data_IF_708275727008
#
_entry.id   IF_708275727008
#
_cell.length_a   1.000
_cell.length_b   1.000
_cell.length_c   1.000
_cell.angle_alpha   90.00
_cell.angle_beta   90.00
_cell.angle_gamma   90.00
#
_symmetry.space_group_name_H-M   'P 1'
#
loop_
_entity.id
_entity.type
_entity.pdbx_description
1 polymer ?
#
# COMPACT_ATOMS: atom_id res chain seq x y z
N UNK A 1 13.66 11.32 -4.39
CA UNK A 1 12.70 11.94 -4.70
C UNK A 1 12.45 12.61 -3.05
N UNK A 2 13.20 13.82 -2.62
CA UNK A 2 12.93 13.55 -1.17
C UNK A 2 11.79 15.24 -1.52
N UNK A 3 10.82 15.17 -0.54
CA UNK A 3 10.03 16.39 -0.28
C UNK A 3 11.17 17.41 0.44
N UNK A 4 11.62 18.29 -0.13
CA UNK A 4 12.32 19.70 0.68
C UNK A 4 11.15 20.11 1.18
N UNK A 5 11.44 20.18 2.55
CA UNK A 5 11.08 21.33 3.67
C UNK A 5 11.29 22.42 4.01
N UNK A 6 10.69 23.37 2.07
CA UNK A 6 11.17 24.69 1.77
C UNK A 6 9.20 25.62 1.94
N UNK A 7 8.70 26.36 3.18
CA UNK A 7 7.84 26.82 3.17
C UNK A 7 6.48 26.44 2.99
N UNK A 8 5.95 25.61 3.52
CA UNK A 8 4.41 25.95 3.37
C UNK A 8 3.64 25.64 2.29
N UNK A 9 3.65 24.97 1.39
CA UNK A 9 2.55 24.42 0.51
C UNK A 9 2.94 23.03 0.40
N UNK A 10 3.50 22.02 1.38
CA UNK A 10 3.37 20.91 1.34
C UNK A 10 1.96 20.21 1.56
N UNK A 11 1.07 19.74 1.17
CA UNK A 11 -0.40 19.63 1.42
C UNK A 11 -0.29 18.63 2.91
N UNK A 12 -1.41 18.61 3.39
CA UNK A 12 -1.48 18.53 4.93
C UNK A 12 -1.40 16.94 5.49
N UNK A 13 -0.88 16.15 4.35
CA UNK A 13 -0.25 14.88 4.80
C UNK A 13 1.15 15.00 4.67
N UNK A 14 1.75 15.53 4.47
CA UNK A 14 3.42 15.63 3.98
C UNK A 14 4.01 16.30 5.45
N UNK A 15 3.19 17.16 6.17
CA UNK A 15 3.34 18.05 7.84
C UNK A 15 3.34 16.78 8.93
N UNK A 16 2.19 15.87 8.91
CA UNK A 16 1.65 14.84 9.38
C UNK A 16 2.75 13.92 10.55
N UNK A 17 2.67 14.25 11.43
CA UNK A 17 4.01 13.18 12.43
C UNK A 17 4.43 11.80 11.66
N UNK A 18 5.93 11.10 12.22
CA UNK A 18 5.81 9.90 11.78
C UNK A 18 4.61 8.84 12.49
N UNK A 19 3.75 9.29 13.95
CA UNK A 19 3.46 8.30 14.02
C UNK A 19 2.19 7.97 14.27
N UNK A 20 1.63 9.52 13.41
CA UNK A 20 0.38 8.93 13.13
C UNK A 20 0.11 8.57 11.87
N UNK A 21 1.28 8.81 10.63
CA UNK A 21 1.50 7.71 9.66
C UNK A 21 1.19 6.26 9.60
N UNK A 22 2.21 6.41 11.18
CA UNK A 22 2.06 4.68 11.53
C UNK A 22 0.72 4.23 11.81
N UNK A 23 -0.46 5.17 12.41
CA UNK A 23 -2.02 4.31 12.67
C UNK A 23 -2.10 4.73 11.23
N UNK A 24 -2.33 4.91 10.57
CA UNK A 24 -3.12 4.93 9.08
C UNK A 24 -2.42 3.77 8.67
N UNK A 25 -1.32 3.72 8.59
CA UNK A 25 -0.60 2.65 8.03
C UNK A 25 -1.27 0.72 8.55
N UNK A 26 -1.02 1.38 10.21
CA UNK A 26 -1.87 -0.16 10.82
C UNK A 26 -2.83 -0.30 10.19
N UNK A 27 -4.00 0.98 9.91
CA UNK A 27 -5.80 0.88 9.83
C UNK A 27 -5.43 0.58 8.17
N UNK A 28 -4.80 0.42 7.53
CA UNK A 28 -4.80 -0.04 6.26
C UNK A 28 -4.73 -1.91 5.96
N UNK A 29 -5.83 -2.80 5.39
CA UNK A 29 -5.66 -4.18 6.05
C UNK A 29 -5.36 -4.26 3.91
N UNK A 30 -5.50 -3.73 3.56
CA UNK A 30 -5.04 -3.65 1.53
C UNK A 30 -3.26 -3.22 1.72
N UNK A 31 -2.98 -4.96 1.11
CA UNK A 31 -1.15 -4.70 0.73
C UNK A 31 -1.11 -3.74 -0.37
N UNK A 32 -1.67 -3.61 -1.34
CA UNK A 32 -1.75 -3.07 -2.61
C UNK A 32 -1.71 -1.33 -2.33
N UNK A 33 -2.63 -1.15 -1.24
CA UNK A 33 -2.75 0.06 -0.54
C UNK A 33 -1.34 0.84 0.31
N UNK A 34 -0.92 -0.06 1.13
CA UNK A 34 0.16 -0.49 2.02
C UNK A 34 1.55 0.05 0.60
N UNK A 35 1.68 -0.64 -0.40
CA UNK A 35 2.69 -0.63 -1.72
C UNK A 35 2.52 0.53 -2.26
N UNK A 36 1.26 1.15 -2.28
CA UNK A 36 0.96 2.30 -3.33
C UNK A 36 1.72 3.29 -2.27
N UNK A 37 1.50 3.24 -1.23
CA UNK A 37 1.94 4.41 -0.04
C UNK A 37 3.33 4.54 0.03
N UNK A 38 4.13 3.30 -0.50
CA UNK A 38 5.71 3.55 -0.88
C UNK A 38 6.18 4.37 -1.85
N UNK A 39 5.72 4.50 -2.56
CA UNK A 39 5.81 5.87 -3.89
C UNK A 39 4.98 7.35 -3.60
N UNK A 40 4.26 7.58 -2.41
CA UNK A 40 3.76 8.92 -2.26
C UNK A 40 5.40 10.07 -2.31
N UNK A 41 5.87 9.70 -1.42
CA UNK A 41 6.75 10.47 -0.46
C UNK A 41 7.90 9.76 0.35
N UNK A 42 8.69 10.47 0.96
CA UNK A 42 9.82 9.88 1.46
C UNK A 42 9.34 9.67 2.67
N UNK A 43 8.39 10.38 3.35
CA UNK A 43 7.59 10.32 4.87
C UNK A 43 7.15 9.01 5.24
N UNK A 44 6.22 8.99 4.04
CA UNK A 44 5.41 7.90 3.60
C UNK A 44 6.13 6.58 3.37
N UNK A 45 7.24 6.58 2.63
CA UNK A 45 8.28 5.18 1.86
C UNK A 45 8.97 4.60 3.45
N UNK A 46 9.12 5.71 3.93
CA UNK A 46 9.90 5.39 5.17
C UNK A 46 9.05 4.99 6.45
N UNK A 47 7.57 5.17 6.70
CA UNK A 47 7.16 4.86 7.66
C UNK A 47 6.49 3.54 7.25
N UNK A 48 6.08 3.50 6.02
CA UNK A 48 5.29 1.96 5.47
C UNK A 48 6.44 0.84 5.17
N UNK A 49 7.81 1.10 5.16
CA UNK A 49 8.58 0.04 5.88
C UNK A 49 8.85 -0.05 6.62
N UNK A 50 8.69 0.33 7.83
CA UNK A 50 8.57 0.29 9.54
C UNK A 50 7.67 -1.16 9.68
N UNK A 51 6.58 -0.50 8.81
CA UNK A 51 5.05 -1.56 9.30
C UNK A 51 5.48 -2.63 8.41
N UNK A 52 5.40 -4.27 9.21
CA UNK A 52 5.03 -5.17 8.57
C UNK A 52 3.77 -5.26 7.48
N UNK A 53 3.98 -6.04 6.47
CA UNK A 53 3.06 -6.26 5.76
C UNK A 53 2.07 -7.81 6.04
N UNK A 54 0.82 -7.60 5.95
CA UNK A 54 0.29 -8.68 6.45
C UNK A 54 0.41 -9.82 5.34
N UNK A 55 0.50 -10.81 6.34
CA UNK A 55 0.72 -12.11 6.16
C UNK A 55 -0.11 -13.32 6.64
N UNK A 56 -0.84 -14.26 6.21
CA UNK A 56 -0.88 -14.26 4.35
C UNK A 56 -2.43 -13.90 3.88
N UNK A 57 -1.93 -13.80 2.80
CA UNK A 57 -3.40 -13.07 1.68
C UNK A 57 -4.46 -14.06 1.42
N UNK A 58 -6.05 -13.80 2.23
CA UNK A 58 -6.50 -15.23 1.78
C UNK A 58 -6.77 -14.15 0.60
N UNK A 59 -6.18 -15.08 -0.93
CA UNK A 59 -6.89 -14.70 -2.51
C UNK A 59 -7.83 -15.77 -2.26
N UNK A 60 -9.19 -14.89 -2.70
CA UNK A 60 -10.28 -16.21 -3.27
C UNK A 60 -10.02 -16.21 -4.89
N UNK A 61 -9.98 -17.26 -5.50
CA UNK A 61 -10.18 -17.61 -6.21
C UNK A 61 -11.90 -17.05 -7.40
N UNK A 62 -12.12 -16.95 -8.32
CA UNK A 62 -13.41 -16.31 -8.64
C UNK A 62 -13.98 -16.75 -9.86
N UNK A 63 -15.01 -17.46 -10.50
CA UNK A 63 -14.98 -18.05 -11.30
C UNK A 63 -14.82 -17.27 -12.64
N UNK A 64 -14.75 -16.51 -13.28
CA UNK A 64 -13.84 -15.47 -13.88
C UNK A 64 -12.29 -15.81 -14.01
N UNK A 65 -11.80 -16.73 -13.55
CA UNK A 65 -10.21 -16.88 -13.26
C UNK A 65 -9.17 -15.94 -12.89
N UNK A 66 -10.46 -14.88 -12.19
CA UNK A 66 -9.54 -14.08 -11.27
C UNK A 66 -9.39 -13.90 -9.89
N UNK A 67 -8.37 -13.36 -9.23
CA UNK A 67 -8.04 -13.71 -7.81
C UNK A 67 -8.78 -12.13 -7.05
N UNK A 68 -9.18 -12.40 -6.23
CA UNK A 68 -10.12 -11.54 -5.16
C UNK A 68 -8.99 -11.13 -3.99
N UNK A 69 -8.42 -9.84 -3.61
CA UNK A 69 -7.97 -10.04 -2.30
C UNK A 69 -9.41 -9.70 -1.22
N UNK A 70 -8.70 -10.56 -0.63
CA UNK A 70 -10.22 -10.54 0.69
C UNK A 70 -9.96 -9.01 1.61
N UNK A 71 -9.10 -8.49 1.97
CA UNK A 71 -8.92 -7.42 2.82
C UNK A 71 -8.81 -5.89 2.29
N UNK A 72 -8.70 -6.07 0.82
CA UNK A 72 -8.44 -4.63 -0.29
C UNK A 72 -9.84 -4.88 -1.25
N UNK A 73 -10.53 -5.96 -1.83
CA UNK A 73 -10.94 -6.01 -2.76
C UNK A 73 -10.92 -6.00 -3.84
N UNK A 74 -9.42 -5.64 -4.00
CA UNK A 74 -8.63 -5.32 -5.32
C UNK A 74 -8.95 -6.86 -6.14
N UNK A 75 -9.47 -7.28 -7.01
CA UNK A 75 -9.15 -8.26 -8.22
C UNK A 75 -8.00 -8.44 -9.38
N UNK A 76 -7.15 -9.17 -9.44
CA UNK A 76 -6.22 -9.58 -10.07
C UNK A 76 -6.19 -10.41 -10.98
N UNK A 77 -6.00 -9.64 -12.03
CA UNK A 77 -5.84 -11.52 -13.62
C UNK A 77 -4.21 -11.38 -13.37
N UNK A 78 -4.05 -12.79 -13.02
CA UNK A 78 -2.79 -13.56 -12.99
C UNK A 78 -2.93 -13.81 -14.77
N UNK A 79 -1.22 -13.55 -15.06
CA UNK A 79 -1.54 -13.84 -16.75
C UNK A 79 -1.16 -15.63 -16.61
N UNK A 80 -1.99 -16.67 -17.11
CA UNK A 80 -1.56 -18.65 -16.92
C UNK A 80 -0.34 -18.20 -17.87
N UNK A 81 0.65 -18.52 -17.66
CA UNK A 81 1.71 -19.17 -18.41
C UNK A 81 1.40 -19.84 -19.82
N UNK A 82 1.70 -19.75 -20.84
CA UNK A 82 1.16 -20.57 -21.87
C UNK A 82 1.99 -22.11 -21.87
N UNK A 83 1.35 -22.85 -21.51
CA UNK A 83 1.75 -24.06 -20.90
C UNK A 83 3.43 -24.81 -21.55
N UNK A 84 4.45 -25.41 -20.93
CA UNK A 84 5.13 -26.03 -20.84
C UNK A 84 4.55 -27.76 -21.72
#
# INVERSE_FOLDING_TARGET
>A
MSCFAGLHEYGPWLDLPPELLGLVLKRLPSLADRVRLRIVCHPWRSNSLLQPLPLPFPWLTLPDGTFLSIPGGEVHRMPVPDGA
#
